data_IF_974294935452
#
_entry.id   IF_974294935452
#
_cell.length_a   1.000
_cell.length_b   1.000
_cell.length_c   1.000
_cell.angle_alpha   90.00
_cell.angle_beta   90.00
_cell.angle_gamma   90.00
#
_symmetry.space_group_name_H-M   'P 1'
#
loop_
_entity.id
_entity.type
_entity.pdbx_description
1 polymer ?
#
# COMPACT_ATOMS: atom_id res chain seq x y z
N UNK A 1 -2.64 -1.06 -35.00
CA UNK A 1 -2.40 -0.89 -33.70
C UNK A 1 -1.46 -2.15 -33.27
N UNK A 2 -0.32 -1.75 -32.64
CA UNK A 2 0.50 -2.37 -31.80
C UNK A 2 -0.68 -2.65 -30.19
N UNK A 3 -0.61 -4.07 -29.66
CA UNK A 3 -1.49 -4.06 -28.57
C UNK A 3 -0.80 -4.14 -27.64
N UNK A 4 -1.12 -2.91 -26.59
CA UNK A 4 -0.76 -2.48 -25.40
C UNK A 4 -1.05 -3.45 -24.12
N UNK A 5 0.48 -4.10 -23.70
CA UNK A 5 0.43 -4.54 -22.22
C UNK A 5 -0.68 -4.33 -21.18
N UNK A 6 -1.38 -5.03 -20.86
CA UNK A 6 -2.06 -4.87 -19.12
C UNK A 6 -1.12 -3.96 -18.19
N UNK A 7 -1.81 -3.52 -17.14
CA UNK A 7 -0.21 -3.09 -16.52
C UNK A 7 -1.37 -3.17 -14.41
N UNK A 8 -0.31 -3.23 -13.70
CA UNK A 8 -0.71 -3.38 -12.40
C UNK A 8 -0.11 -2.20 -11.68
N UNK A 9 -0.61 -1.65 -11.00
CA UNK A 9 -0.22 -0.49 -10.35
C UNK A 9 -0.96 0.01 -8.85
N UNK A 10 -0.19 0.73 -7.80
CA UNK A 10 -0.92 1.03 -6.83
C UNK A 10 -0.32 2.63 -5.92
N UNK A 11 -0.03 3.36 -7.25
CA UNK A 11 0.84 4.01 -7.48
C UNK A 11 2.12 4.45 -8.17
N UNK A 12 2.64 3.51 -7.80
CA UNK A 12 3.77 2.83 -8.09
C UNK A 12 3.39 1.40 -9.34
N UNK A 13 4.47 1.06 -10.24
CA UNK A 13 4.24 -0.12 -10.66
C UNK A 13 4.05 -1.75 -9.41
N UNK A 14 3.15 -2.34 -10.04
CA UNK A 14 3.15 -3.62 -9.20
C UNK A 14 3.47 -4.73 -9.16
N UNK A 15 4.97 -5.30 -8.44
CA UNK A 15 5.12 -6.27 -9.04
C UNK A 15 4.39 -7.91 -8.30
N UNK A 16 4.04 -8.30 -8.81
CA UNK A 16 3.02 -9.96 -8.45
C UNK A 16 2.26 -10.35 -9.50
N UNK A 17 1.14 -11.13 -8.58
CA UNK A 17 0.57 -12.49 -9.25
C UNK A 17 -1.01 -11.34 -9.79
N UNK A 18 -1.60 -11.85 -11.03
CA UNK A 18 -2.80 -11.93 -11.81
C UNK A 18 -3.73 -13.23 -11.56
N UNK A 19 -4.36 -13.04 -11.32
CA UNK A 19 -5.14 -14.40 -11.11
C UNK A 19 -6.44 -14.09 -11.97
N UNK A 20 -6.77 -14.59 -13.32
CA UNK A 20 -8.34 -14.66 -14.03
C UNK A 20 -8.92 -15.60 -13.65
N UNK A 21 -10.12 -14.85 -13.21
CA UNK A 21 -11.51 -16.00 -12.83
C UNK A 21 -12.34 -16.15 -14.59
N UNK A 22 -11.63 -17.38 -15.06
CA UNK A 22 -12.07 -18.20 -16.07
C UNK A 22 -13.91 -18.82 -15.74
N UNK A 23 -13.89 -19.03 -15.01
CA UNK A 23 -15.17 -19.81 -14.92
C UNK A 23 -16.30 -18.65 -14.72
N UNK A 24 -16.04 -17.10 -14.49
CA UNK A 24 -17.06 -15.86 -14.08
C UNK A 24 -17.70 -15.70 -13.18
N UNK A 25 -17.63 -16.54 -12.13
CA UNK A 25 -18.16 -16.21 -10.87
C UNK A 25 -17.93 -15.33 -9.78
N UNK A 26 -16.47 -14.92 -10.26
CA UNK A 26 -15.81 -13.98 -9.24
C UNK A 26 -15.23 -14.66 -8.00
N UNK A 27 -15.28 -15.99 -7.70
CA UNK A 27 -14.85 -16.40 -6.73
C UNK A 27 -12.80 -16.82 -7.25
N UNK A 28 -11.99 -16.16 -7.20
CA UNK A 28 -10.74 -16.33 -7.13
C UNK A 28 -10.15 -17.76 -6.60
N UNK A 29 -9.61 -18.57 -7.07
CA UNK A 29 -8.66 -19.32 -6.57
C UNK A 29 -9.76 -20.97 -6.07
N UNK A 30 -10.98 -20.62 -7.07
CA UNK A 30 -11.18 -21.95 -6.79
C UNK A 30 -11.77 -23.45 -7.14
N UNK A 31 -10.77 -23.40 -8.21
CA UNK A 31 -10.41 -24.35 -8.94
C UNK A 31 -10.02 -25.70 -8.68
N UNK A 32 -10.69 -26.77 -8.96
CA UNK A 32 -9.88 -28.32 -9.05
C UNK A 32 -9.81 -28.73 -10.42
N UNK A 33 -10.03 -28.40 -11.17
CA UNK A 33 -11.01 -28.76 -12.61
C UNK A 33 -9.94 -28.31 -13.60
N UNK A 34 -10.05 -28.93 -14.95
CA UNK A 34 -9.26 -28.66 -16.21
C UNK A 34 -9.54 -27.32 -16.66
N UNK A 35 -10.41 -26.31 -15.79
CA UNK A 35 -11.09 -25.04 -16.74
C UNK A 35 -10.67 -24.08 -15.40
N UNK A 36 -9.70 -24.14 -14.65
CA UNK A 36 -9.77 -23.56 -13.50
C UNK A 36 -8.73 -22.12 -13.73
N UNK A 37 -8.95 -21.22 -12.50
CA UNK A 37 -8.47 -19.77 -12.60
C UNK A 37 -7.17 -19.77 -13.20
N UNK A 38 -6.92 -18.94 -14.35
CA UNK A 38 -5.56 -18.65 -15.11
C UNK A 38 -4.89 -18.07 -14.36
N UNK A 39 -3.55 -18.39 -13.70
CA UNK A 39 -2.53 -17.25 -13.12
C UNK A 39 -1.57 -17.12 -14.13
N UNK A 40 -1.30 -16.06 -13.85
CA UNK A 40 0.13 -15.44 -14.92
C UNK A 40 0.95 -14.24 -13.69
N UNK A 41 2.63 -13.65 -14.16
CA UNK A 41 2.77 -12.64 -13.39
C UNK A 41 3.16 -11.41 -13.89
N UNK A 42 3.39 -10.24 -13.46
CA UNK A 42 3.82 -9.26 -14.13
C UNK A 42 5.28 -9.48 -13.97
N UNK A 43 6.33 -8.29 -15.11
CA UNK A 43 7.50 -8.35 -14.84
C UNK A 43 7.81 -7.15 -13.80
N UNK A 44 9.07 -6.39 -13.83
CA UNK A 44 9.43 -5.78 -12.48
C UNK A 44 8.78 -4.52 -12.65
N UNK A 45 8.59 -4.30 -14.16
CA UNK A 45 7.56 -2.38 -14.80
C UNK A 45 6.13 -2.45 -14.66
N UNK A 46 5.54 -3.96 -13.37
CA UNK A 46 4.20 -4.19 -13.28
C UNK A 46 3.21 -4.63 -14.98
N UNK A 47 3.66 -4.89 -15.74
CA UNK A 47 3.14 -5.01 -16.94
C UNK A 47 2.83 -7.15 -17.39
N UNK A 48 2.05 -7.08 -17.53
CA UNK A 48 1.46 -8.77 -17.94
C UNK A 48 0.73 -8.59 -19.14
N UNK A 49 0.37 -9.80 -19.28
CA UNK A 49 0.02 -10.29 -20.93
C UNK A 49 1.00 -10.85 -21.99
N UNK A 50 0.31 -10.99 -22.87
CA UNK A 50 0.39 -11.46 -24.22
C UNK A 50 2.41 -10.73 -24.53
N UNK A 51 1.69 -9.31 -24.80
CA UNK A 51 2.59 -8.30 -25.02
C UNK A 51 3.20 -7.24 -24.45
N UNK A 52 3.46 -8.64 -22.95
CA UNK A 52 4.43 -7.88 -21.92
C UNK A 52 5.87 -7.68 -22.25
N UNK A 53 6.47 -7.12 -22.14
CA UNK A 53 8.04 -7.36 -22.53
C UNK A 53 9.10 -7.73 -21.20
N UNK A 54 9.79 -9.03 -21.46
CA UNK A 54 10.25 -9.60 -20.37
C UNK A 54 9.56 -10.21 -19.64
N UNK A 55 8.22 -10.69 -19.85
CA UNK A 55 7.46 -11.48 -19.33
C UNK A 55 7.80 -12.76 -18.93
N UNK A 56 7.58 -13.07 -17.51
CA UNK A 56 8.30 -13.93 -16.87
C UNK A 56 7.84 -15.53 -17.16
N UNK A 57 6.39 -15.21 -17.37
CA UNK A 57 5.60 -16.69 -17.92
C UNK A 57 5.38 -16.98 -19.07
N UNK A 58 5.53 -18.01 -19.64
CA UNK A 58 5.26 -18.75 -20.73
C UNK A 58 3.57 -18.81 -21.38
N UNK A 59 2.77 -18.59 -19.88
CA UNK A 59 1.79 -18.61 -20.44
C UNK A 59 0.92 -16.94 -20.93
N UNK A 60 -0.12 -17.21 -22.02
CA UNK A 60 -0.56 -16.04 -22.58
C UNK A 60 -1.85 -15.83 -22.40
N UNK A 61 -2.28 -14.93 -21.27
CA UNK A 61 -3.78 -14.44 -20.66
C UNK A 61 -4.95 -15.40 -21.48
N UNK A 62 -5.76 -15.32 -21.23
CA UNK A 62 -7.06 -15.91 -22.11
C UNK A 62 -7.63 -14.47 -23.15
N UNK A 63 -7.60 -15.07 -24.29
CA UNK A 63 -8.03 -14.24 -25.12
C UNK A 63 -9.91 -14.12 -24.66
N UNK A 64 -10.26 -12.50 -24.20
CA UNK A 64 -11.74 -12.17 -23.40
C UNK A 64 -11.24 -11.42 -22.44
N UNK A 65 -12.62 -10.65 -22.40
CA UNK A 65 -12.59 -10.02 -21.44
C UNK A 65 -13.13 -10.67 -20.12
N UNK A 66 -11.81 -11.12 -19.26
CA UNK A 66 -12.29 -11.94 -17.75
C UNK A 66 -12.26 -11.03 -17.04
N UNK A 67 -13.14 -11.09 -15.45
CA UNK A 67 -11.98 -10.34 -14.15
C UNK A 67 -11.30 -11.21 -14.02
N UNK A 68 -10.32 -10.39 -13.14
CA UNK A 68 -9.18 -10.73 -12.88
C UNK A 68 -8.60 -9.93 -11.65
N UNK A 69 -7.51 -10.73 -10.45
CA UNK A 69 -7.62 -10.10 -9.28
C UNK A 69 -5.74 -10.33 -9.19
N UNK A 70 -5.38 -8.90 -8.87
CA UNK A 70 -4.26 -8.57 -8.66
C UNK A 70 -3.25 -8.94 -7.02
N UNK A 71 -2.22 -9.15 -6.85
CA UNK A 71 -2.20 -9.25 -5.74
C UNK A 71 -0.48 -9.03 -5.93
N UNK A 72 0.12 -8.11 -5.02
CA UNK A 72 1.95 -7.57 -5.32
C UNK A 72 2.10 -6.96 -4.54
N UNK A 73 3.53 -6.80 -4.52
CA UNK A 73 4.54 -5.87 -3.96
C UNK A 73 4.32 -4.01 -4.63
N UNK A 74 4.61 -2.82 -4.35
CA UNK A 74 4.96 -1.89 -4.68
C UNK A 74 6.08 -1.27 -5.27
N UNK A 75 6.84 -1.67 -6.52
CA UNK A 75 8.22 -1.64 -7.01
C UNK A 75 9.18 -0.26 -6.02
N UNK A 76 8.23 0.85 -5.65
CA UNK A 76 8.69 1.21 -4.86
C UNK A 76 9.09 1.78 -3.36
N UNK A 77 8.25 0.58 -2.50
CA UNK A 77 8.37 0.35 -1.42
C UNK A 77 8.22 -1.24 -0.51
N UNK A 78 8.39 -1.75 -1.81
CA UNK A 78 8.46 -3.49 -1.43
C UNK A 78 6.82 -3.89 -0.49
N UNK A 79 6.35 -2.84 0.01
CA UNK A 79 4.72 -3.26 0.66
C UNK A 79 4.21 -4.00 -0.36
N UNK A 80 3.03 -4.77 0.44
CA UNK A 80 1.98 -5.81 -0.08
C UNK A 80 1.00 -5.65 -0.47
N UNK A 81 0.42 -5.51 -1.73
CA UNK A 81 -1.38 -5.23 -1.59
C UNK A 81 -1.91 -6.64 -2.65
N UNK A 82 -3.24 -6.83 -1.89
CA UNK A 82 -3.99 -7.83 -2.57
C UNK A 82 -5.44 -7.18 -3.19
N UNK A 83 -5.87 -8.20 -3.27
CA UNK A 83 -7.45 -8.50 -3.98
C UNK A 83 -8.08 -6.84 -4.61
N UNK A 84 -6.81 -6.49 -5.83
CA UNK A 84 -6.77 -5.36 -6.46
C UNK A 84 -8.04 -6.05 -7.67
N UNK A 85 -9.64 -5.66 -7.90
CA UNK A 85 -10.32 -6.52 -8.65
C UNK A 85 -10.91 -5.28 -9.80
N UNK A 86 -9.60 -5.00 -11.00
CA UNK A 86 -10.59 -3.70 -11.29
C UNK A 86 -11.50 -3.75 -12.66
N UNK A 87 -12.70 -3.02 -12.51
CA UNK A 87 -13.89 -3.24 -13.17
C UNK A 87 -13.39 -3.65 -14.82
N UNK A 88 -14.04 -4.89 -15.52
CA UNK A 88 -14.41 -5.48 -16.59
C UNK A 88 -14.11 -4.83 -17.47
N UNK A 89 -13.28 -4.85 -18.29
CA UNK A 89 -12.03 -4.58 -20.03
C UNK A 89 -11.34 -3.66 -19.27
N UNK A 90 -11.01 -3.16 -18.18
CA UNK A 90 -9.95 -2.33 -17.49
C UNK A 90 -7.83 -3.22 -18.26
N UNK A 91 -7.54 -1.98 -18.80
CA UNK A 91 -6.36 -2.63 -18.90
C UNK A 91 -5.16 -2.48 -18.06
N UNK A 92 -5.62 -1.36 -17.14
CA UNK A 92 -5.00 -0.82 -15.92
C UNK A 92 -5.29 -1.40 -14.84
N UNK A 93 -4.87 -2.07 -13.94
CA UNK A 93 -5.42 -3.21 -12.58
C UNK A 93 -4.68 -1.47 -11.19
N UNK A 94 -5.63 -0.89 -10.97
CA UNK A 94 -5.49 -0.01 -9.93
C UNK A 94 -6.82 0.19 -8.89
N UNK A 95 -6.25 1.10 -8.05
CA UNK A 95 -7.52 1.09 -6.60
C UNK A 95 -8.75 1.91 -7.49
N UNK A 96 -8.21 3.07 -8.28
CA UNK A 96 -8.99 4.02 -8.89
C UNK A 96 -9.56 3.28 -10.19
N UNK A 97 -9.26 1.99 -10.83
CA UNK A 97 -9.68 1.34 -12.07
C UNK A 97 -11.02 0.29 -11.29
N UNK A 98 -10.83 0.02 -9.78
CA UNK A 98 -11.58 -0.83 -9.74
C UNK A 98 -12.74 0.03 -8.62
N UNK A 99 -12.32 1.54 -8.11
CA UNK A 99 -13.86 2.44 -8.05
C UNK A 99 -14.81 2.75 -8.99
N UNK A 100 -14.11 3.13 -9.77
CA UNK A 100 -14.54 4.12 -11.21
C UNK A 100 -14.72 2.87 -12.03
N UNK A 101 -16.01 2.77 -11.91
CA UNK A 101 -17.01 1.82 -13.27
C UNK A 101 -17.48 2.80 -14.40
N UNK A 102 -17.38 1.51 -15.32
CA UNK A 102 -17.91 2.50 -16.73
C UNK A 102 -18.77 3.36 -16.68
N UNK A 103 -20.03 3.09 -15.90
CA UNK A 103 -21.05 4.39 -15.61
C UNK A 103 -20.88 5.31 -14.76
N UNK A 104 -19.81 5.28 -14.06
CA UNK A 104 -18.82 6.18 -13.39
C UNK A 104 -18.32 7.59 -14.00
N UNK A 105 -18.21 8.71 -13.79
CA UNK A 105 -17.69 9.65 -14.35
C UNK A 105 -16.60 9.61 -13.37
N UNK A 106 -15.44 9.91 -14.02
CA UNK A 106 -14.00 10.05 -12.85
C UNK A 106 -14.11 11.59 -12.27
N UNK A 107 -14.69 12.39 -13.16
CA UNK A 107 -14.95 13.89 -13.02
C UNK A 107 -15.51 13.70 -11.23
N UNK A 108 -16.19 12.99 -11.05
CA UNK A 108 -17.00 12.50 -9.82
C UNK A 108 -15.62 12.80 -8.74
N UNK A 109 -14.58 12.10 -8.60
CA UNK A 109 -13.41 12.48 -7.82
C UNK A 109 -12.33 13.19 -8.59
N UNK A 110 -12.58 14.76 -9.11
CA UNK A 110 -11.86 14.97 -10.04
C UNK A 110 -10.79 14.88 -10.66
N UNK A 111 -11.10 13.90 -11.90
CA UNK A 111 -10.51 13.73 -12.33
C UNK A 111 -11.13 14.02 -13.58
N UNK A 112 -10.03 14.68 -14.66
CA UNK A 112 -10.35 15.57 -15.79
C UNK A 112 -10.10 14.66 -16.62
N UNK A 113 -11.03 13.24 -16.80
CA UNK A 113 -10.61 12.54 -18.00
C UNK A 113 -12.25 11.52 -17.96
N UNK A 114 -11.91 11.12 -19.17
CA UNK A 114 -13.31 10.08 -19.66
C UNK A 114 -12.84 8.28 -18.85
N UNK A 115 -14.07 7.82 -18.40
CA UNK A 115 -13.71 6.40 -17.98
C UNK A 115 -12.95 5.56 -19.03
N UNK A 116 -13.12 5.58 -20.27
CA UNK A 116 -12.00 5.01 -21.61
C UNK A 116 -10.97 5.24 -21.42
N UNK A 117 -10.61 6.90 -21.36
CA UNK A 117 -9.26 7.67 -20.84
C UNK A 117 -8.73 6.62 -19.92
N UNK A 118 -9.34 6.88 -18.49
CA UNK A 118 -8.78 6.51 -17.67
C UNK A 118 -8.53 4.66 -17.30
N UNK A 119 -9.50 3.87 -17.79
CA UNK A 119 -9.19 2.57 -18.04
C UNK A 119 -7.75 1.81 -19.22
N UNK A 120 -7.05 3.23 -19.82
CA UNK A 120 -5.83 2.52 -20.80
C UNK A 120 -4.59 3.60 -20.19
N UNK A 121 -4.64 4.60 -18.87
CA UNK A 121 -4.18 4.88 -18.50
C UNK A 121 -3.06 4.83 -17.43
N UNK A 122 -1.79 4.74 -17.99
CA UNK A 122 -0.64 4.81 -17.10
C UNK A 122 0.15 5.85 -16.37
N UNK A 123 -0.74 6.10 -14.87
CA UNK A 123 -0.36 6.85 -14.36
C UNK A 123 1.18 7.44 -14.12
N UNK A 124 1.68 5.89 -13.51
CA UNK A 124 3.17 6.03 -14.02
C UNK A 124 3.86 6.57 -14.13
N UNK A 125 3.63 6.24 -15.39
CA UNK A 125 4.61 6.92 -17.06
C UNK A 125 3.91 8.17 -16.99
N UNK A 126 2.79 8.55 -16.97
CA UNK A 126 2.43 10.15 -16.80
C UNK A 126 3.46 10.59 -15.90
N UNK A 127 3.68 10.66 -14.95
CA UNK A 127 3.90 11.29 -13.76
C UNK A 127 5.61 11.57 -14.48
N UNK A 128 5.92 11.09 -15.47
CA UNK A 128 7.53 11.35 -15.95
C UNK A 128 7.53 12.32 -16.90
N UNK A 129 6.56 12.42 -17.64
CA UNK A 129 6.18 13.00 -18.56
C UNK A 129 6.35 14.33 -19.15
N UNK A 130 7.55 14.44 -20.18
CA UNK A 130 7.99 16.16 -20.10
C UNK A 130 6.58 17.23 -20.73
N UNK A 131 5.03 16.74 -21.32
CA UNK A 131 3.99 16.96 -21.31
C UNK A 131 3.30 17.31 -20.19
N UNK A 132 2.88 18.88 -19.82
CA UNK A 132 2.75 19.41 -18.25
C UNK A 132 1.31 19.16 -18.23
N UNK A 133 0.13 18.53 -19.01
CA UNK A 133 -0.90 18.27 -19.20
C UNK A 133 -0.97 16.86 -18.98
N UNK A 134 -0.36 16.05 -19.36
CA UNK A 134 -0.10 14.37 -19.28
C UNK A 134 0.27 14.48 -17.49
N UNK A 135 1.15 15.12 -17.39
CA UNK A 135 2.09 15.13 -15.93
C UNK A 135 1.09 15.61 -14.58
N UNK A 136 0.28 16.40 -14.99
CA UNK A 136 -0.65 16.52 -13.95
C UNK A 136 -1.85 15.81 -14.21
N UNK A 137 -2.28 14.97 -14.84
CA UNK A 137 -3.27 13.83 -15.12
C UNK A 137 -2.57 12.63 -14.15
N UNK A 138 -1.45 12.16 -14.52
CA UNK A 138 -0.44 11.44 -13.63
C UNK A 138 -0.84 11.68 -12.21
N UNK A 139 -0.42 12.94 -11.99
CA UNK A 139 -0.39 13.32 -10.93
C UNK A 139 -2.23 13.19 -10.61
N UNK A 140 -3.18 13.65 -10.78
CA UNK A 140 -4.63 13.38 -10.35
C UNK A 140 -4.57 11.64 -10.08
N UNK A 141 -4.28 10.91 -11.00
CA UNK A 141 -4.44 9.38 -10.73
C UNK A 141 -3.87 8.57 -9.78
N UNK A 142 -2.85 8.86 -9.86
CA UNK A 142 -1.81 8.79 -8.53
C UNK A 142 -2.09 9.31 -7.13
N UNK A 143 -2.30 10.26 -7.30
CA UNK A 143 -2.79 11.12 -6.05
C UNK A 143 -4.26 9.91 -5.73
N UNK A 144 -5.30 9.75 -6.59
CA UNK A 144 -6.25 8.96 -5.93
C UNK A 144 -5.86 7.96 -5.64
N UNK A 145 -4.83 6.91 -6.38
CA UNK A 145 -4.34 5.71 -5.68
C UNK A 145 -4.01 5.54 -4.46
N UNK A 146 -3.24 6.68 -4.05
CA UNK A 146 -2.67 6.87 -2.68
C UNK A 146 -3.57 7.27 -1.84
N UNK A 147 -4.41 8.35 -2.27
CA UNK A 147 -5.77 8.61 -1.32
C UNK A 147 -6.74 7.11 -0.49
N UNK A 148 -6.81 6.31 -1.48
CA UNK A 148 -7.30 4.56 -1.78
C UNK A 148 -6.63 4.06 -0.90
N UNK A 149 -5.91 4.15 -0.66
CA UNK A 149 -4.83 3.31 0.12
C UNK A 149 -5.34 3.29 1.45
N UNK A 150 -4.75 4.54 2.27
CA UNK A 150 -5.31 4.84 3.41
C UNK A 150 -6.98 4.34 3.80
N UNK A 151 -7.73 4.55 2.97
CA UNK A 151 -9.41 3.64 3.23
C UNK A 151 -9.23 2.21 3.09
N UNK A 152 -7.87 1.85 2.22
CA UNK A 152 -7.70 0.07 2.49
C UNK A 152 -7.02 -0.52 4.17
N UNK A 153 -5.79 0.46 4.34
CA UNK A 153 -5.30 0.18 5.35
C UNK A 153 -6.15 0.40 6.40
N UNK A 154 -7.27 1.04 6.80
CA UNK A 154 -8.06 0.50 8.06
C UNK A 154 -8.20 -0.43 8.77
N UNK A 155 -8.92 -1.19 7.15
CA UNK A 155 -9.69 -2.50 7.38
C UNK A 155 -8.96 -3.73 7.58
N UNK A 156 -7.93 -3.56 7.21
CA UNK A 156 -6.74 -4.59 7.03
C UNK A 156 -6.36 -4.65 8.91
N UNK A 157 -7.23 -5.25 9.59
CA UNK A 157 -6.60 -5.31 11.11
C UNK A 157 -5.61 -6.63 11.49
N UNK A 158 -4.99 -6.70 10.73
CA UNK A 158 -4.25 -7.68 10.81
C UNK A 158 -2.40 -7.87 11.53
N UNK A 159 -1.88 -6.68 11.08
CA UNK A 159 -0.25 -6.20 11.49
C UNK A 159 -0.31 -4.98 10.36
N UNK A 160 0.27 -3.96 11.60
CA UNK A 160 0.16 -2.35 11.02
C UNK A 160 1.00 -2.18 10.10
N UNK A 161 1.92 -3.44 9.34
CA UNK A 161 2.56 -3.41 8.06
C UNK A 161 2.61 -4.45 6.87
N UNK A 162 1.22 -5.13 7.41
CA UNK A 162 1.00 -6.20 6.78
C UNK A 162 0.20 -6.24 5.06
N UNK A 163 -0.36 -7.07 4.61
CA UNK A 163 -0.82 -6.88 3.73
C UNK A 163 -2.23 -6.33 3.35
N UNK A 164 -2.25 -5.15 2.93
CA UNK A 164 -3.46 -4.31 2.27
C UNK A 164 -4.04 -4.87 1.52
N UNK A 165 -5.60 -5.22 1.89
CA UNK A 165 -6.62 -5.74 1.13
C UNK A 165 -7.74 -4.76 0.40
N UNK A 166 -7.71 -4.32 -0.68
CA UNK A 166 -8.36 -2.99 -1.46
C UNK A 166 -9.82 -3.54 -1.34
N UNK A 167 -10.32 -4.94 -1.96
CA UNK A 167 -11.56 -4.88 -2.16
C UNK A 167 -12.66 -4.64 -1.01
N UNK A 168 -12.49 -4.45 0.55
CA UNK A 168 -13.14 -4.77 1.14
C UNK A 168 -13.47 -2.95 1.40
N UNK A 169 -12.94 -2.22 0.52
CA UNK A 169 -13.13 -1.02 0.74
C UNK A 169 -14.18 -0.20 -0.17
N UNK A 170 -14.14 -1.27 -1.78
CA UNK A 170 -15.17 -0.02 -2.27
C UNK A 170 -16.43 -0.34 -2.15
N UNK A 171 -16.51 -1.01 -1.08
CA UNK A 171 -18.44 -1.00 -1.51
C UNK A 171 -18.90 0.44 -0.95
N UNK A 172 -17.95 0.97 0.29
CA UNK A 172 -18.67 2.27 0.69
C UNK A 172 -18.51 3.05 -0.03
N UNK A 173 -16.93 3.67 -0.89
CA UNK A 173 -16.68 4.51 -1.59
C UNK A 173 -17.63 4.13 -3.13
N UNK A 174 -18.10 3.38 -3.71
CA UNK A 174 -19.02 2.90 -4.91
C UNK A 174 -20.50 3.91 -4.49
N UNK A 175 -20.68 3.64 -3.02
CA UNK A 175 -21.69 3.88 -2.84
C UNK A 175 -22.17 5.34 -2.83
N UNK A 176 -20.97 6.22 -2.36
CA UNK A 176 -21.44 7.54 -2.02
C UNK A 176 -20.85 7.69 -3.47
N UNK A 177 -20.27 7.24 -4.25
CA UNK A 177 -19.91 7.84 -5.49
C UNK A 177 -21.63 7.52 -6.58
N UNK A 178 -22.06 6.95 -6.21
CA UNK A 178 -23.92 6.77 -6.90
C UNK A 178 -24.22 7.97 -6.47
N UNK A 179 -24.35 8.26 -5.05
CA UNK A 179 -25.03 9.40 -4.55
C UNK A 179 -24.42 10.82 -4.91
N UNK A 180 -23.49 11.41 -5.51
CA UNK A 180 -22.61 12.33 -5.70
C UNK A 180 -20.99 12.25 -5.82
N UNK A 181 -20.68 13.48 -6.07
CA UNK A 181 -19.24 13.70 -6.51
C UNK A 181 -18.06 13.14 -4.94
N UNK A 182 -17.31 12.86 -4.75
CA UNK A 182 -16.53 12.69 -3.84
C UNK A 182 -15.41 13.28 -3.44
N UNK A 183 -14.80 14.00 -2.82
CA UNK A 183 -13.91 14.91 -2.08
C UNK A 183 -12.91 14.01 -1.09
N UNK A 184 -12.03 13.54 -1.67
CA UNK A 184 -11.10 12.61 -0.89
C UNK A 184 -10.25 13.70 0.64
N UNK A 185 -10.48 15.16 -0.13
CA UNK A 185 -9.74 16.23 1.10
C UNK A 185 -11.19 16.73 1.83
N UNK A 186 -12.18 16.39 1.24
CA UNK A 186 -13.33 16.89 2.73
C UNK A 186 -13.80 15.79 3.91
N UNK A 187 -13.36 16.27 4.82
CA UNK A 187 -13.69 15.53 5.86
C UNK A 187 -15.30 15.39 5.77
N UNK A 188 -16.08 15.48 5.29
CA UNK A 188 -18.20 15.28 4.80
C UNK A 188 -18.26 14.06 4.01
N UNK A 189 -17.47 14.33 3.15
CA UNK A 189 -17.44 13.10 1.78
C UNK A 189 -16.50 12.18 2.65
N UNK A 190 -15.26 12.49 3.35
CA UNK A 190 -14.89 10.86 4.17
C UNK A 190 -15.77 10.31 5.58
N UNK A 191 -16.33 11.09 6.08
CA UNK A 191 -17.89 10.84 6.94
C UNK A 191 -18.88 9.99 6.63
N UNK A 192 -19.11 10.41 5.26
CA UNK A 192 -20.19 9.51 4.33
C UNK A 192 -19.71 8.46 3.86
N UNK A 193 -18.57 7.94 3.25
CA UNK A 193 -18.08 7.11 2.62
C UNK A 193 -17.67 5.87 4.02
N UNK A 194 -17.42 6.08 4.92
CA UNK A 194 -16.91 5.74 6.26
C UNK A 194 -18.18 4.92 6.97
N UNK A 195 -19.54 5.85 7.07
CA UNK A 195 -20.51 5.11 7.16
C UNK A 195 -21.38 4.42 6.51
N UNK A 196 -21.08 4.41 5.13
CA UNK A 196 -21.48 3.23 3.57
C UNK A 196 -20.54 2.08 4.02
N UNK A 197 -19.26 2.48 4.29
CA UNK A 197 -18.28 0.99 5.09
C UNK A 197 -18.81 0.26 5.50
N UNK A 198 -18.81 0.30 6.77
CA UNK A 198 -18.95 -0.59 7.77
C UNK A 198 -19.94 -0.27 8.60
N UNK A 199 -21.06 -1.77 8.59
CA UNK A 199 -22.09 -2.17 9.52
C UNK A 199 -22.29 -1.70 10.57
N UNK A 200 -21.35 -1.74 11.28
CA UNK A 200 -21.10 -1.87 12.66
C UNK A 200 -21.25 -0.28 13.07
N UNK A 201 -20.51 0.75 11.99
CA UNK A 201 -20.32 2.37 12.32
C UNK A 201 -20.85 3.03 11.60
N UNK A 202 -21.94 2.61 11.84
CA UNK A 202 -23.84 3.92 11.33
C UNK A 202 -23.57 5.25 11.79
N UNK A 203 -23.31 5.15 13.73
CA UNK A 203 -23.59 6.05 14.45
C UNK A 203 -22.69 7.20 14.25
N UNK A 204 -23.00 8.87 14.01
CA UNK A 204 -21.63 9.45 14.02
C UNK A 204 -21.08 9.74 14.98
N UNK A 205 -19.95 8.92 15.34
CA UNK A 205 -19.22 9.37 16.98
C UNK A 205 -17.76 10.12 16.20
N UNK A 206 -17.89 10.68 17.76
CA UNK A 206 -16.37 11.36 17.48
C UNK A 206 -14.97 10.40 17.09
N UNK A 207 -14.83 9.72 17.27
CA UNK A 207 -13.97 8.52 16.86
C UNK A 207 -13.55 9.07 15.24
N UNK A 208 -14.90 8.51 14.93
CA UNK A 208 -15.48 8.52 13.36
C UNK A 208 -14.97 9.87 12.74
N UNK A 209 -15.53 11.05 13.32
CA UNK A 209 -15.13 12.48 13.34
C UNK A 209 -14.07 12.72 12.91
N UNK A 210 -12.61 12.16 13.40
CA UNK A 210 -11.50 12.35 13.85
C UNK A 210 -10.49 11.35 13.11
N UNK A 211 -11.22 10.23 12.56
CA UNK A 211 -10.81 9.88 11.45
C UNK A 211 -11.32 10.35 9.97
N UNK A 212 -12.41 10.81 9.65
CA UNK A 212 -12.38 11.18 9.13
C UNK A 212 -11.91 12.72 8.45
N UNK A 213 -11.81 13.11 9.34
CA UNK A 213 -11.20 14.75 9.40
C UNK A 213 -9.42 14.31 8.95
N UNK A 214 -8.48 13.33 9.47
CA UNK A 214 -7.09 12.81 9.43
C UNK A 214 -7.02 12.37 7.85
N UNK A 215 -8.22 11.18 7.65
CA UNK A 215 -8.34 10.67 5.83
C UNK A 215 -8.49 12.24 5.22
N UNK A 216 -9.47 13.11 5.73
CA UNK A 216 -9.34 14.23 4.16
C UNK A 216 -7.81 14.90 4.18
N UNK A 217 -7.42 15.57 5.48
CA UNK A 217 -5.79 15.70 5.89
C UNK A 217 -4.71 15.03 4.90
N UNK A 218 -4.79 13.93 4.92
CA UNK A 218 -3.70 13.16 4.57
C UNK A 218 -4.31 13.71 2.91
N UNK A 219 -5.70 12.91 2.14
CA UNK A 219 -5.64 13.58 1.41
C UNK A 219 -5.43 14.87 0.83
N UNK A 220 -5.38 16.07 1.18
CA UNK A 220 -4.89 17.30 1.31
C UNK A 220 -3.23 17.22 1.33
N UNK A 221 -2.75 16.62 1.78
CA UNK A 221 -1.20 16.18 2.21
C UNK A 221 -0.66 15.80 0.50
N UNK A 222 -1.22 14.69 -0.01
CA UNK A 222 -0.57 14.02 -0.65
C UNK A 222 -0.46 14.81 -2.28
N UNK A 223 -1.90 15.16 -2.16
CA UNK A 223 -1.80 16.64 -3.43
C UNK A 223 -0.71 17.43 -3.48
N UNK A 224 -0.58 18.54 -1.98
CA UNK A 224 0.92 19.35 -1.52
C UNK A 224 1.69 19.13 -2.06
N UNK A 225 2.36 17.14 -1.84
CA UNK A 225 3.50 16.89 -2.00
C UNK A 225 4.19 15.64 -3.10
N UNK A 226 2.71 15.32 -4.26
CA UNK A 226 3.36 14.64 -4.82
C UNK A 226 3.43 15.40 -5.79
N UNK A 227 4.80 15.31 -6.29
CA UNK A 227 5.12 15.98 -7.26
C UNK A 227 5.22 15.29 -8.81
N UNK A 228 5.70 14.06 -8.17
CA UNK A 228 6.58 13.41 -9.64
C UNK A 228 6.78 11.95 -8.87
N UNK A 229 7.24 10.57 -9.60
CA UNK A 229 7.50 9.55 -9.03
C UNK A 229 8.13 9.23 -7.81
N UNK A 230 8.83 9.97 -7.41
CA UNK A 230 10.32 10.23 -6.42
C UNK A 230 9.68 10.19 -4.64
N UNK A 231 8.57 10.93 -4.95
CA UNK A 231 7.87 11.27 -4.23
C UNK A 231 6.61 10.29 -3.17
N UNK A 232 6.57 8.98 -3.99
CA UNK A 232 5.55 8.10 -3.95
C UNK A 232 5.63 7.56 -2.62
N UNK A 233 7.40 6.54 -2.77
CA UNK A 233 7.58 6.05 -1.68
C UNK A 233 7.70 6.56 0.08
N UNK A 234 7.57 8.14 0.00
CA UNK A 234 7.61 8.80 1.48
C UNK A 234 5.96 8.55 1.53
N UNK A 235 5.16 8.96 0.33
CA UNK A 235 4.22 8.75 1.55
C UNK A 235 3.24 7.46 1.60
N UNK A 236 4.13 6.67 0.85
CA UNK A 236 3.57 5.17 1.08
C UNK A 236 4.22 4.98 2.59
N UNK A 237 5.53 5.53 2.68
CA UNK A 237 6.43 4.44 4.25
C UNK A 237 5.28 5.79 5.69
N UNK A 238 5.21 6.79 5.04
CA UNK A 238 4.11 7.41 6.22
C UNK A 238 2.99 6.65 6.26
N UNK A 239 2.34 6.76 5.66
CA UNK A 239 1.39 6.05 5.25
C UNK A 239 0.74 4.70 6.39
N UNK A 240 2.05 4.09 5.99
CA UNK A 240 2.37 2.70 6.61
C UNK A 240 2.88 3.04 8.21
N UNK A 241 3.45 3.79 8.54
CA UNK A 241 4.27 3.70 9.92
C UNK A 241 4.14 4.73 10.77
N UNK A 242 3.04 5.61 10.21
CA UNK A 242 2.71 6.83 11.11
C UNK A 242 0.83 6.90 11.01
N UNK A 243 0.59 7.19 9.74
CA UNK A 243 -0.88 7.23 9.64
C UNK A 243 -1.96 6.14 9.87
N UNK A 244 -1.97 5.09 9.47
CA UNK A 244 -2.34 3.83 9.73
C UNK A 244 -2.38 3.55 11.19
N UNK A 245 -1.48 3.50 11.96
CA UNK A 245 -1.17 3.69 13.26
C UNK A 245 -2.26 4.28 14.14
N UNK A 246 -2.15 6.05 13.13
CA UNK A 246 -2.84 7.09 14.23
C UNK A 246 -4.44 6.73 13.77
N UNK A 247 -4.67 6.26 12.30
CA UNK A 247 -6.25 5.54 12.50
C UNK A 247 -6.62 5.02 13.57
N UNK A 248 -5.80 3.84 13.70
CA UNK A 248 -6.21 2.62 14.12
C UNK A 248 -6.39 3.21 15.82
N UNK A 249 -5.74 4.36 16.12
CA UNK A 249 -5.77 4.60 17.77
C UNK A 249 -6.39 5.47 18.17
N UNK A 250 -7.56 6.72 16.86
CA UNK A 250 -8.24 7.12 16.77
C UNK A 250 -9.61 6.33 17.30
N UNK A 251 -9.69 5.30 16.66
CA UNK A 251 -10.70 4.30 16.66
C UNK A 251 -10.62 4.03 18.01
N UNK A 252 -9.91 3.76 18.58
CA UNK A 252 -9.60 3.32 20.02
C UNK A 252 -10.41 4.24 21.27
N UNK A 253 -9.60 5.32 21.09
CA UNK A 253 -10.03 6.81 21.47
C UNK A 253 -9.70 7.91 21.28
N UNK A 254 -10.44 8.77 20.44
CA UNK A 254 -10.47 9.81 19.99
C UNK A 254 -9.62 11.09 21.19
N UNK A 255 -10.25 10.80 22.17
CA UNK A 255 -10.05 11.89 23.80
C UNK A 255 -8.66 11.84 24.06
N UNK A 256 -8.01 13.04 23.49
CA UNK A 256 -6.77 13.38 24.62
C UNK A 256 -5.67 13.06 23.43
N UNK A 257 -6.03 13.41 22.32
CA UNK A 257 -4.70 13.75 21.05
C UNK A 257 -5.08 14.48 20.59
N UNK A 258 -3.61 15.27 20.31
CA UNK A 258 -3.77 16.11 19.21
C UNK A 258 -4.13 15.81 17.38
N UNK A 259 -4.61 16.74 16.99
CA UNK A 259 -4.71 16.33 15.50
C UNK A 259 -4.07 16.54 14.82
N UNK A 260 -3.24 15.78 13.50
CA UNK A 260 -2.24 16.36 12.94
C UNK A 260 -3.18 17.22 12.05
N UNK A 261 -2.04 17.96 11.63
CA UNK A 261 -2.05 18.90 10.68
C UNK A 261 -1.60 18.69 9.13
N UNK A 262 -2.34 18.97 7.98
CA UNK A 262 -1.52 18.74 6.55
C UNK A 262 -0.26 19.20 6.82
N UNK A 263 0.21 20.30 7.43
CA UNK A 263 1.44 20.36 7.66
C UNK A 263 2.44 19.07 8.69
N UNK A 264 1.74 18.87 9.33
CA UNK A 264 2.18 17.57 10.07
C UNK A 264 2.64 16.47 9.27
N UNK A 265 1.62 15.92 8.43
CA UNK A 265 1.33 14.96 8.03
C UNK A 265 2.95 15.18 6.46
N UNK A 266 2.58 16.47 5.91
CA UNK A 266 3.89 17.00 4.86
C UNK A 266 5.49 16.47 5.37
N UNK A 267 5.55 16.96 6.79
CA UNK A 267 6.46 16.51 7.38
C UNK A 267 6.77 14.98 7.97
N UNK A 268 5.96 14.41 7.82
CA UNK A 268 5.97 13.17 8.03
C UNK A 268 6.77 12.74 6.51
N UNK A 269 5.78 13.05 5.74
CA UNK A 269 6.57 12.09 4.17
C UNK A 269 7.84 13.06 3.72
N UNK A 270 8.44 13.98 4.14
CA UNK A 270 9.13 14.59 4.06
C UNK A 270 10.38 13.67 4.85
N UNK A 271 10.18 13.42 6.30
CA UNK A 271 10.63 12.38 6.95
C UNK A 271 11.47 10.97 6.66
N UNK A 272 10.46 10.28 5.18
CA UNK A 272 10.67 9.11 5.48
C UNK A 272 11.46 9.78 3.36
N UNK A 273 11.57 10.97 3.17
CA UNK A 273 12.62 11.14 1.96
C UNK A 273 14.16 10.25 1.64
N UNK A 274 14.98 10.20 2.99
CA UNK A 274 15.87 9.81 3.32
C UNK A 274 16.15 8.59 3.46
N UNK A 275 14.77 7.77 3.40
CA UNK A 275 14.84 5.94 3.84
C UNK A 275 15.38 4.87 2.38
N UNK A 276 16.20 4.15 2.68
CA UNK A 276 16.59 3.08 1.88
C UNK A 276 15.42 2.42 0.78
N UNK A 277 15.43 2.96 -0.42
CA UNK A 277 14.21 2.02 -1.51
C UNK A 277 14.82 0.89 -1.58
N UNK A 278 13.91 -0.05 -1.59
CA UNK A 278 14.14 -1.24 -2.01
C UNK A 278 14.48 -1.49 -2.97
N UNK A 279 15.74 -2.22 -3.97
CA UNK A 279 15.90 -2.41 -5.48
C UNK A 279 15.43 -3.83 -5.71
N UNK A 280 13.57 -3.57 -5.89
CA UNK A 280 12.93 -4.46 -6.60
C UNK A 280 12.78 -4.60 -7.57
N UNK A 281 13.90 -3.62 -8.51
CA UNK A 281 13.69 -4.03 -9.99
C UNK A 281 15.23 -4.78 -10.93
N UNK A 282 15.94 -5.22 -9.12
CA UNK A 282 17.01 -6.23 -9.52
C UNK A 282 17.35 -6.80 -8.66
N UNK A 283 16.81 -6.92 -7.28
CA UNK A 283 16.58 -7.77 -6.20
C UNK A 283 16.21 -9.15 -6.57
N UNK A 284 16.13 -10.65 -5.80
CA UNK A 284 15.79 -11.21 -5.90
C UNK A 284 15.15 -11.33 -4.08
N UNK A 285 15.16 -10.82 -3.16
CA UNK A 285 15.33 -10.53 -1.93
C UNK A 285 15.15 -8.90 -1.55
N UNK A 286 13.79 -8.78 -0.86
CA UNK A 286 13.85 -7.52 -0.53
C UNK A 286 13.12 -7.37 1.11
N UNK A 287 14.09 -6.64 1.87
CA UNK A 287 13.52 -6.89 3.39
C UNK A 287 12.62 -5.32 2.97
N UNK A 288 11.41 -5.11 3.71
CA UNK A 288 10.61 -4.02 3.45
C UNK A 288 10.27 -3.62 4.99
N UNK A 289 10.37 -2.17 5.37
CA UNK A 289 10.46 -1.76 5.99
C UNK A 289 9.10 -2.20 7.00
N UNK A 290 9.13 -1.87 8.58
CA UNK A 290 8.47 -2.47 9.61
C UNK A 290 8.60 -1.41 10.79
N UNK A 291 6.64 -1.26 11.02
CA UNK A 291 6.76 -0.58 12.28
C UNK A 291 6.83 -1.84 13.53
N UNK A 292 7.47 -1.40 14.78
CA UNK A 292 6.91 -2.18 16.06
C UNK A 292 5.37 -1.22 16.76
N UNK A 293 4.18 -2.00 17.00
CA UNK A 293 3.44 -1.32 17.28
C UNK A 293 3.54 -0.56 19.07
N UNK A 294 2.92 0.33 18.91
CA UNK A 294 3.29 0.68 20.27
C UNK A 294 2.74 0.32 21.66
N UNK A 295 2.11 -1.10 22.01
CA UNK A 295 1.54 -1.36 22.87
C UNK A 295 2.69 -2.10 24.09
N UNK A 296 3.84 -1.71 23.99
CA UNK A 296 4.83 -2.59 24.74
C UNK A 296 5.61 -1.99 25.62
N UNK A 297 5.37 -2.32 27.02
CA UNK A 297 6.08 -1.41 28.04
C UNK A 297 7.72 -1.61 27.88
N UNK A 298 8.03 -0.17 27.75
CA UNK A 298 9.77 -0.09 27.22
C UNK A 298 10.88 -1.34 27.02
N UNK A 299 10.18 -2.41 26.78
CA UNK A 299 10.81 -3.36 26.21
C UNK A 299 9.95 -4.71 25.97
N UNK A 300 10.49 -5.34 25.12
CA UNK A 300 9.69 -6.15 24.15
C UNK A 300 10.17 -7.14 23.29
N UNK A 301 10.24 -8.31 23.15
CA UNK A 301 11.07 -9.26 22.48
C UNK A 301 9.89 -9.33 21.60
N UNK A 302 9.93 -9.16 20.31
CA UNK A 302 9.77 -9.31 19.19
C UNK A 302 10.23 -10.84 18.21
N UNK A 303 9.16 -12.04 18.20
CA UNK A 303 9.85 -12.98 17.14
C UNK A 303 10.19 -12.17 16.06
N UNK A 304 11.01 -13.17 15.39
CA UNK A 304 12.28 -12.20 14.28
C UNK A 304 11.10 -12.45 12.84
N UNK A 305 10.55 -13.28 13.10
CA UNK A 305 9.25 -13.81 11.61
C UNK A 305 8.74 -12.15 11.86
N UNK A 306 8.26 -11.56 12.83
CA UNK A 306 7.44 -10.16 12.36
C UNK A 306 8.67 -9.09 12.09
N UNK A 307 9.50 -8.76 11.99
CA UNK A 307 10.06 -8.29 10.95
C UNK A 307 10.13 -8.66 9.54
N UNK A 308 9.63 -10.13 8.96
CA UNK A 308 10.05 -10.25 8.30
C UNK A 308 8.41 -10.99 7.46
N UNK A 309 7.87 -10.74 8.04
CA UNK A 309 6.04 -10.86 7.66
C UNK A 309 5.44 -9.77 6.20
N UNK A 310 6.78 -8.60 6.13
CA UNK A 310 6.75 -7.88 4.81
C UNK A 310 8.03 -7.98 4.24
N UNK A 311 8.71 -8.90 4.49
CA UNK A 311 10.02 -9.36 3.44
C UNK A 311 9.71 -10.21 2.80
N UNK A 312 10.30 -9.88 1.23
CA UNK A 312 9.80 -10.32 -0.26
C UNK A 312 10.61 -11.40 -0.54
N UNK A 313 10.30 -12.44 -1.21
CA UNK A 313 11.62 -13.23 -2.35
C UNK A 313 10.54 -12.73 -3.94
N UNK A 314 11.17 -12.17 -3.98
CA UNK A 314 10.95 -11.90 -5.71
C UNK A 314 11.68 -12.84 -6.85
N UNK A 315 10.87 -13.88 -6.98
CA UNK A 315 11.47 -15.07 -8.12
C UNK A 315 11.25 -14.71 -9.46
N UNK A 316 11.91 -15.70 -10.50
CA UNK A 316 11.58 -15.43 -11.54
C UNK A 316 9.62 -15.89 -11.89
N UNK A 317 9.13 -16.29 -10.73
CA UNK A 317 8.00 -16.96 -11.07
C UNK A 317 6.84 -16.02 -10.58
N UNK A 318 7.22 -15.29 -9.85
CA UNK A 318 6.37 -14.30 -8.89
C UNK A 318 5.70 -14.14 -7.99
N UNK A 319 4.99 -15.74 -7.12
CA UNK A 319 4.50 -15.41 -5.96
C UNK A 319 5.08 -14.94 -5.09
N UNK A 320 4.75 -13.90 -4.24
CA UNK A 320 4.96 -13.38 -2.77
C UNK A 320 5.57 -14.18 -2.20
N UNK A 321 6.65 -14.97 -1.60
CA UNK A 321 6.66 -15.88 -0.73
C UNK A 321 7.48 -14.38 0.43
N UNK A 322 6.58 -15.02 1.72
CA UNK A 322 6.96 -14.45 3.02
C UNK A 322 7.19 -15.28 4.25
N UNK A 323 7.44 -16.85 3.73
CA UNK A 323 7.77 -18.05 4.52
C UNK A 323 9.51 -18.32 4.49
N UNK A 324 9.51 -18.52 5.96
CA UNK A 324 10.82 -19.20 6.51
C UNK A 324 12.12 -17.88 6.21
N UNK A 325 12.02 -16.90 6.19
CA UNK A 325 12.51 -15.42 6.23
C UNK A 325 13.25 -15.56 7.61
N UNK A 326 14.24 -14.99 7.84
CA UNK A 326 14.57 -14.55 9.16
C UNK A 326 15.70 -13.26 9.63
N UNK A 327 16.28 -12.72 10.61
CA UNK A 327 16.72 -11.68 11.10
C UNK A 327 17.65 -12.31 11.56
N UNK A 328 18.72 -11.37 10.74
CA UNK A 328 20.58 -12.52 11.21
C UNK A 328 21.43 -11.44 11.33
N UNK A 329 21.21 -9.85 11.85
CA UNK A 329 21.50 -8.83 12.58
C UNK A 329 20.74 -8.15 12.49
N UNK A 330 20.97 -6.78 13.71
CA UNK A 330 20.44 -5.72 14.20
C UNK A 330 21.20 -4.89 14.56
N UNK A 331 21.10 -3.06 14.46
CA UNK A 331 22.08 -2.47 14.50
C UNK A 331 21.18 -1.10 14.17
N UNK A 332 21.58 -0.41 15.79
CA UNK A 332 20.94 1.05 16.70
C UNK A 332 22.08 2.23 15.94
N UNK A 333 21.86 2.91 14.80
CA UNK A 333 22.09 3.59 14.77
C UNK A 333 22.95 5.28 15.42
N UNK A 334 23.89 5.21 15.75
CA UNK A 334 24.44 6.29 17.04
C UNK A 334 23.42 7.60 17.38
N UNK A 335 23.17 7.94 16.77
CA UNK A 335 21.72 8.99 17.44
C UNK A 335 20.47 8.75 17.90
N UNK A 336 20.27 7.07 17.98
CA UNK A 336 19.38 6.57 19.31
C UNK A 336 19.73 5.73 19.91
N UNK A 337 21.40 5.52 20.06
CA UNK A 337 21.51 4.97 21.31
C UNK A 337 21.52 4.93 22.59
N UNK A 338 21.25 6.29 22.63
CA UNK A 338 20.87 6.85 24.15
C UNK A 338 19.58 6.34 24.18
N UNK A 339 18.58 6.05 23.41
CA UNK A 339 17.16 6.00 23.31
C UNK A 339 16.63 4.85 23.27
N UNK A 340 17.19 4.08 22.03
CA UNK A 340 16.53 2.64 21.61
C UNK A 340 17.95 1.83 21.90
N UNK A 341 17.74 0.52 22.22
CA UNK A 341 18.30 -0.50 21.37
C UNK A 341 18.23 -2.12 20.97
N UNK A 342 18.34 -2.77 20.42
CA UNK A 342 17.66 -3.52 19.63
C UNK A 342 18.78 -4.58 20.08
N UNK A 343 18.84 -6.26 20.05
CA UNK A 343 19.29 -6.66 20.54
C UNK A 343 19.10 -8.66 19.54
N UNK A 344 19.59 -9.07 18.63
CA UNK A 344 19.75 -10.18 18.51
C UNK A 344 19.54 -11.94 19.22
N UNK A 345 18.33 -11.90 19.66
CA UNK A 345 18.55 -13.55 20.71
C UNK A 345 19.15 -14.90 19.93
N UNK A 346 19.69 -15.96 20.68
CA UNK A 346 20.25 -16.96 20.25
C UNK A 346 18.51 -17.67 19.36
N UNK A 347 17.53 -17.64 19.67
CA UNK A 347 16.31 -18.33 18.93
C UNK A 347 15.87 -17.41 17.80
N UNK A 348 16.54 -16.11 17.41
CA UNK A 348 16.47 -15.39 16.23
C UNK A 348 15.20 -14.67 16.31
N UNK A 349 14.48 -14.09 17.54
CA UNK A 349 13.88 -12.80 18.47
C UNK A 349 14.68 -11.65 18.20
N UNK A 350 13.73 -10.58 18.61
CA UNK A 350 14.82 -9.37 18.47
C UNK A 350 13.76 -8.77 20.20
N UNK A 351 15.14 -8.38 21.23
CA UNK A 351 14.50 -7.68 21.90
C UNK A 351 15.00 -6.24 21.63
N UNK A 352 14.11 -5.46 21.83
CA UNK A 352 13.99 -3.73 21.71
C UNK A 352 13.33 -3.61 22.85
N UNK A 353 14.44 -2.56 23.29
CA UNK A 353 14.46 -1.46 24.48
C UNK A 353 13.98 -0.13 23.90
N UNK A 354 13.38 0.70 24.84
CA UNK A 354 13.57 1.92 24.66
C UNK A 354 13.29 3.10 26.04
N UNK A 355 14.06 3.98 26.02
CA UNK A 355 14.30 4.37 27.13
C UNK A 355 13.99 6.50 26.84
N UNK A 356 13.89 6.53 25.73
CA UNK A 356 12.80 8.09 25.02
C UNK A 356 11.88 8.50 26.00
N UNK A 357 11.87 9.54 26.23
CA UNK A 357 10.29 10.40 27.33
C UNK A 357 9.99 11.53 25.88
N UNK A 358 10.38 11.56 24.87
CA UNK A 358 10.00 12.49 23.83
C UNK A 358 8.90 11.50 22.52
N UNK A 359 7.78 12.30 22.47
CA UNK A 359 7.48 11.63 21.35
C UNK A 359 7.56 11.78 19.66
N UNK A 360 8.77 10.83 19.68
CA UNK A 360 9.67 11.18 18.68
C UNK A 360 9.61 9.51 18.07
N UNK A 361 10.26 9.37 16.90
CA UNK A 361 10.09 8.16 15.80
C UNK A 361 11.87 7.63 16.14
N UNK A 362 11.72 6.87 16.68
CA UNK A 362 13.57 5.53 16.37
C UNK A 362 13.17 4.65 15.67
N UNK A 363 14.44 4.33 15.26
CA UNK A 363 14.56 3.16 14.34
C UNK A 363 15.87 2.34 14.86
N UNK A 364 16.10 0.93 14.61
CA UNK A 364 17.16 0.02 14.02
C UNK A 364 17.10 -1.09 12.81
N UNK A 365 18.79 -0.98 11.95
CA UNK A 365 18.54 -1.46 10.68
C UNK A 365 18.31 -3.01 11.64
N UNK A 366 18.25 -3.76 10.38
CA UNK A 366 17.87 -5.38 10.51
C UNK A 366 18.90 -6.19 9.40
N UNK A 367 19.36 -6.91 9.25
CA UNK A 367 19.18 -7.68 7.76
C UNK A 367 18.45 -9.08 7.91
N UNK A 368 17.74 -9.27 7.07
CA UNK A 368 16.58 -10.77 6.83
C UNK A 368 17.68 -11.61 5.91
N UNK A 369 17.50 -12.45 6.19
CA UNK A 369 17.71 -13.66 5.32
C UNK A 369 16.81 -14.66 4.70
N UNK A 370 16.76 -15.12 3.73
CA UNK A 370 15.55 -15.99 2.92
C UNK A 370 16.15 -17.27 3.16
N UNK A 371 15.09 -18.49 2.74
CA UNK A 371 15.84 -19.75 2.55
C UNK A 371 16.83 -19.77 1.83
N UNK A 372 16.69 -19.63 0.73
CA UNK A 372 17.92 -19.62 -0.36
C UNK A 372 19.51 -18.83 0.20
N UNK A 373 18.92 -18.16 1.25
CA UNK A 373 20.35 -17.57 1.65
C UNK A 373 20.88 -15.92 1.21
N UNK A 374 20.07 -15.67 0.20
CA UNK A 374 20.02 -14.09 0.04
C UNK A 374 19.82 -13.51 1.61
N UNK A 375 20.35 -12.36 1.45
CA UNK A 375 20.34 -11.14 2.19
C UNK A 375 20.10 -9.88 1.62
N UNK A 376 19.51 -9.24 2.72
CA UNK A 376 18.62 -7.77 2.56
C UNK A 376 18.71 -6.98 3.69
N UNK A 377 18.98 -5.72 3.45
CA UNK A 377 18.78 -4.64 4.76
C UNK A 377 17.95 -3.73 4.81
N UNK A 378 17.23 -3.92 6.52
CA UNK A 378 16.17 -2.58 6.16
C UNK A 378 15.69 -2.21 7.50
N UNK A 379 14.80 -1.14 7.80
CA UNK A 379 14.77 -0.66 8.98
C UNK A 379 12.93 -0.97 9.97
N UNK A 380 13.15 -1.27 11.19
CA UNK A 380 12.10 -1.62 12.09
C UNK A 380 12.14 0.03 12.88
N UNK A 381 10.81 0.52 12.27
CA UNK A 381 10.76 1.88 13.16
C UNK A 381 10.16 1.61 14.72
N UNK A 382 10.28 2.32 15.96
CA UNK A 382 10.15 1.73 16.88
C UNK A 382 9.34 3.53 17.61
N UNK A 383 8.19 3.72 17.46
CA UNK A 383 7.33 4.69 18.36
C UNK A 383 8.40 5.28 19.85
N UNK A 384 8.98 5.90 19.92
CA UNK A 384 9.91 6.68 21.29
C UNK A 384 8.81 6.48 22.64
N UNK A 385 7.71 6.90 22.42
CA UNK A 385 6.85 6.67 23.25
C UNK A 385 5.21 6.61 23.32
N UNK A 386 4.39 6.05 24.28
CA UNK A 386 3.55 5.94 24.37
C UNK A 386 2.64 7.36 23.51
N UNK A 387 1.55 7.19 23.01
CA UNK A 387 0.57 8.17 22.67
C UNK A 387 -0.69 7.91 23.39
N UNK A 388 -0.25 8.17 25.27
CA UNK A 388 -1.13 8.40 25.89
C UNK A 388 -2.69 9.23 25.56
#
# INVERSE_FOLDING_TARGET
MQAVAYRASMGAPLIGSILFDINGNAVFGDGTAPNDDFSTTTNRNGEFGADAIGRLTSRTPPSGNFLYMTSGISRETGYLYTAIIPVSGSRIASPATMVLAPNMQPSKVGIAMTWEELRDFDAFAALTSADATTRARGQQVTALNLKLLIHAGYRSQGTLTGAIALKDNVTGIVRELQAGPVDFNSSASMSAVLSQSSPGLTADTPERQAVAQLIARFGEAVDLYLTGPETIAPIEYALRIQILPEVAALFRSASGRPALTVTDIVNMFRYFEDMPRPDTATADFVAVPDLIPEYWNAEVNVPGTHFTYNDVNISGSVGVDIDGNRVVAVRVPAQFASQLSAALESDGSVTVRRWGTQRSLGWFEYDARNRDGLVSSSRAYVALKTLN
#
